data_IF_556529398325
#
_entry.id   IF_556529398325
#
_cell.length_a   1.000
_cell.length_b   1.000
_cell.length_c   1.000
_cell.angle_alpha   90.00
_cell.angle_beta   90.00
_cell.angle_gamma   90.00
#
_symmetry.space_group_name_H-M   'P 1'
#
loop_
_entity.id
_entity.type
_entity.pdbx_description
1 polymer ?
#
# COMPACT_ATOMS: atom_id res chain seq x y z
N UNK A 1 28.45 0.81 1.29
CA UNK A 1 28.32 0.44 -0.76
C UNK A 1 25.98 -0.20 -0.05
N UNK A 2 25.71 0.42 -0.95
CA UNK A 2 24.36 0.18 -1.47
C UNK A 2 23.94 -0.88 -2.16
N UNK A 3 23.86 -2.19 -1.38
CA UNK A 3 23.36 -3.68 -2.15
C UNK A 3 22.24 -3.39 -3.25
N UNK A 4 22.43 -3.37 -4.43
CA UNK A 4 21.42 -3.17 -5.57
C UNK A 4 20.69 -4.12 -6.04
N UNK A 5 19.58 -4.33 -5.71
CA UNK A 5 18.73 -5.71 -6.12
C UNK A 5 18.38 -5.11 -7.70
N UNK A 6 18.62 -6.08 -8.67
CA UNK A 6 18.47 -6.38 -10.20
C UNK A 6 16.91 -6.64 -10.67
N UNK A 7 16.45 -6.12 -11.16
CA UNK A 7 15.32 -6.42 -11.93
C UNK A 7 13.95 -5.68 -11.07
N UNK A 8 13.91 -4.78 -10.78
CA UNK A 8 13.04 -3.81 -9.82
C UNK A 8 12.68 -3.14 -10.92
N UNK A 9 11.37 -3.02 -10.94
CA UNK A 9 10.30 -2.18 -11.36
C UNK A 9 10.46 -0.82 -10.33
N UNK A 10 10.35 0.63 -10.71
CA UNK A 10 10.10 2.15 -10.04
C UNK A 10 8.46 1.97 -9.42
N UNK A 11 7.93 0.97 -9.65
CA UNK A 11 6.67 1.10 -9.38
C UNK A 11 5.94 -0.78 -8.91
N UNK A 12 5.15 -0.30 -7.93
CA UNK A 12 4.64 -2.10 -7.79
C UNK A 12 2.83 -2.35 -8.24
N UNK A 13 2.36 -2.60 -8.65
CA UNK A 13 1.46 -2.99 -8.60
C UNK A 13 0.78 -3.86 -6.92
N UNK A 14 -0.30 -3.28 -6.63
CA UNK A 14 -1.29 -4.52 -5.59
C UNK A 14 -2.41 -4.62 -5.78
N UNK A 15 -3.21 -5.29 -5.51
CA UNK A 15 -4.43 -5.45 -5.82
C UNK A 15 -5.62 -4.72 -4.72
N UNK A 16 -6.41 -4.46 -4.79
CA UNK A 16 -7.76 -3.65 -4.39
C UNK A 16 -8.89 -3.91 -4.25
N UNK A 17 -9.72 -3.76 -2.88
CA UNK A 17 -11.05 -4.18 -3.40
C UNK A 17 -11.76 -3.34 -2.89
N UNK A 18 -13.06 -2.48 -3.58
CA UNK A 18 -13.84 -1.10 -3.19
C UNK A 18 -15.03 -2.06 -3.04
N UNK A 19 -15.48 -1.56 -1.43
CA UNK A 19 -17.28 -2.13 -1.05
C UNK A 19 -18.32 -1.28 -1.38
N UNK A 20 -18.86 -1.39 -2.34
CA UNK A 20 -20.21 -0.47 -2.55
C UNK A 20 -21.34 -0.62 -2.07
N UNK A 21 -22.13 -0.04 -1.09
CA UNK A 21 -24.17 -0.17 -0.83
C UNK A 21 -24.43 -0.70 -2.18
N UNK A 22 -25.11 -1.83 -2.09
CA UNK A 22 -26.26 -1.95 -2.56
C UNK A 22 -27.14 -2.21 -2.60
N UNK A 23 -28.55 -2.46 -3.20
CA UNK A 23 -30.26 -2.77 -2.44
C UNK A 23 -30.30 -3.57 -1.49
N UNK A 24 -30.85 -3.44 -0.54
CA UNK A 24 -31.45 -5.01 0.43
C UNK A 24 -30.25 -4.85 1.27
N UNK A 25 -29.56 -3.38 1.65
CA UNK A 25 -28.15 -3.38 2.51
C UNK A 25 -27.19 -4.63 2.10
N UNK A 26 -26.78 -4.91 0.71
CA UNK A 26 -25.55 -5.77 0.85
C UNK A 26 -24.46 -4.92 0.37
N UNK A 27 -23.16 -5.33 -0.10
CA UNK A 27 -22.10 -4.72 -0.51
C UNK A 27 -21.50 -5.18 -1.98
N UNK A 28 -21.71 -4.70 -2.95
CA UNK A 28 -20.84 -5.24 -3.91
C UNK A 28 -19.35 -4.80 -3.80
N UNK A 29 -18.37 -6.29 -4.16
CA UNK A 29 -17.21 -5.58 -4.10
C UNK A 29 -16.69 -5.93 -5.69
N UNK A 30 -15.97 -4.50 -5.85
CA UNK A 30 -15.59 -4.35 -7.08
C UNK A 30 -13.66 -4.30 -6.84
N UNK A 31 -13.23 -5.33 -7.58
CA UNK A 31 -12.09 -5.48 -7.65
C UNK A 31 -11.01 -4.69 -8.17
N UNK A 32 -9.98 -4.11 -8.13
CA UNK A 32 -8.96 -3.20 -8.93
C UNK A 32 -7.82 -3.39 -8.69
N UNK A 33 -6.78 -2.84 -9.58
CA UNK A 33 -5.42 -2.41 -9.07
C UNK A 33 -4.74 -1.08 -8.93
N UNK A 34 -3.55 -0.86 -8.05
CA UNK A 34 -2.86 0.73 -7.82
C UNK A 34 -2.02 0.21 -8.11
N UNK A 35 -1.54 1.16 -9.00
CA UNK A 35 0.33 1.01 -8.89
C UNK A 35 0.84 2.16 -8.04
N UNK A 36 1.46 2.05 -7.07
CA UNK A 36 2.50 2.76 -6.27
C UNK A 36 4.33 3.03 -6.70
N UNK A 37 4.01 4.31 -6.47
CA UNK A 37 5.88 4.25 -6.75
C UNK A 37 6.52 3.67 -5.40
N UNK A 38 7.85 3.38 -5.91
CA UNK A 38 8.67 2.24 -4.86
C UNK A 38 9.47 3.64 -4.01
N UNK A 39 8.92 4.47 -2.91
CA UNK A 39 9.44 5.32 -2.21
C UNK A 39 10.81 4.54 -0.94
N UNK A 40 12.18 5.44 -1.25
CA UNK A 40 12.80 5.04 -0.06
C UNK A 40 12.32 5.00 1.01
N UNK A 41 13.12 4.26 2.55
CA UNK A 41 12.77 4.39 3.04
C UNK A 41 12.38 5.43 3.88
N UNK A 42 13.50 6.31 3.82
CA UNK A 42 13.57 7.82 4.49
C UNK A 42 12.02 8.89 4.08
N UNK A 43 11.81 8.71 2.48
CA UNK A 43 10.06 9.27 2.34
C UNK A 43 9.35 8.46 2.79
N UNK A 44 9.51 7.40 2.91
CA UNK A 44 7.92 6.47 3.14
C UNK A 44 8.13 6.51 4.97
N UNK A 45 9.14 7.04 5.90
CA UNK A 45 8.59 7.26 7.27
C UNK A 45 8.29 8.40 7.54
N UNK A 46 8.98 9.52 6.63
CA UNK A 46 8.02 10.44 7.13
C UNK A 46 7.02 11.09 6.54
N UNK A 47 6.61 10.08 5.74
CA UNK A 47 4.97 9.67 5.20
C UNK A 47 4.35 9.64 6.24
N UNK A 48 4.69 8.52 6.85
CA UNK A 48 4.02 8.14 7.94
C UNK A 48 3.90 8.65 9.41
N UNK A 49 4.90 9.02 9.58
CA UNK A 49 5.01 10.43 10.31
C UNK A 49 3.96 11.63 10.43
N UNK A 50 4.20 12.20 8.92
CA UNK A 50 2.88 13.27 8.27
C UNK A 50 1.70 12.42 8.68
N UNK A 51 1.05 11.16 8.67
CA UNK A 51 -0.24 10.55 8.48
C UNK A 51 -1.09 10.27 10.12
N UNK A 52 0.39 9.94 11.11
CA UNK A 52 -0.20 9.06 12.41
C UNK A 52 0.26 10.44 13.18
N UNK A 53 1.18 10.82 13.13
CA UNK A 53 1.56 12.30 14.37
C UNK A 53 0.98 13.39 13.93
N UNK A 54 1.30 13.92 12.51
CA UNK A 54 1.17 14.85 11.77
C UNK A 54 2.71 16.14 12.25
N UNK A 55 2.81 17.12 11.38
CA UNK A 55 4.09 18.13 11.93
C UNK A 55 3.49 19.23 12.01
N UNK A 56 4.21 20.13 13.30
CA UNK A 56 4.02 20.91 13.70
C UNK A 56 3.89 22.06 12.58
N UNK A 57 3.08 22.96 12.39
CA UNK A 57 3.23 24.07 11.66
C UNK A 57 2.33 25.62 12.12
N UNK A 58 3.28 26.42 11.67
CA UNK A 58 2.67 27.96 12.41
C UNK A 58 1.60 28.37 11.27
N UNK A 59 0.30 28.59 11.51
CA UNK A 59 -0.82 28.86 10.90
C UNK A 59 -0.46 30.51 10.39
N UNK A 60 -1.15 31.32 9.62
CA UNK A 60 -1.16 32.82 9.44
C UNK A 60 -1.35 33.19 10.06
N UNK A 61 -1.93 32.64 11.83
CA UNK A 61 -2.58 34.20 12.79
C UNK A 61 -1.73 33.48 13.60
N UNK A 62 -0.45 32.66 13.31
CA UNK A 62 0.55 32.78 14.64
C UNK A 62 0.46 31.45 15.55
N UNK A 63 -0.58 31.02 15.53
CA UNK A 63 -1.04 29.46 16.06
C UNK A 63 -0.21 28.42 15.99
N UNK A 64 -0.07 27.74 16.52
CA UNK A 64 0.57 26.62 16.56
C UNK A 64 -0.77 25.10 16.16
N UNK A 65 -0.25 25.02 15.09
CA UNK A 65 -1.10 23.84 14.14
C UNK A 65 -0.52 22.43 13.86
N UNK A 66 -1.30 21.50 13.82
CA UNK A 66 -0.69 20.04 13.58
C UNK A 66 -1.09 19.79 12.17
N UNK A 67 -0.32 19.84 11.51
CA UNK A 67 -0.66 19.54 10.11
C UNK A 67 -0.53 17.66 9.75
N UNK A 68 -1.54 16.91 9.50
CA UNK A 68 -1.70 16.03 9.42
C UNK A 68 -2.13 15.57 7.85
N UNK A 69 -1.30 14.72 6.82
CA UNK A 69 -1.61 14.25 5.59
C UNK A 69 -3.00 13.91 5.45
N UNK A 70 -3.64 14.64 4.47
CA UNK A 70 -4.99 13.62 4.14
C UNK A 70 -4.69 12.67 3.26
N UNK A 71 -5.86 11.49 3.02
CA UNK A 71 -5.82 10.98 2.07
C UNK A 71 -5.80 11.26 1.03
N UNK A 72 -6.40 12.33 0.19
CA UNK A 72 -5.97 12.79 -1.03
C UNK A 72 -4.73 13.25 -1.23
N UNK A 73 -3.89 13.55 -0.18
CA UNK A 73 -2.79 14.13 -0.46
C UNK A 73 -1.56 12.63 -0.48
N UNK A 74 -1.94 12.22 0.71
CA UNK A 74 -1.28 10.68 0.80
C UNK A 74 -1.15 10.11 -0.54
N UNK A 75 -2.40 10.06 -1.27
CA UNK A 75 -2.39 9.36 -2.70
C UNK A 75 -2.07 10.19 -4.05
N UNK A 76 -1.79 11.49 -3.89
CA UNK A 76 -1.11 12.08 -4.83
C UNK A 76 0.19 12.01 -4.87
N UNK A 77 0.89 11.83 -3.52
CA UNK A 77 1.83 11.72 -3.28
C UNK A 77 2.49 9.98 -3.52
N UNK A 78 1.81 8.76 -3.52
CA UNK A 78 2.19 7.85 -3.80
C UNK A 78 1.62 7.02 -4.63
N UNK A 79 0.67 7.17 -5.20
CA UNK A 79 -0.24 6.65 -6.38
C UNK A 79 0.45 7.45 -7.84
N UNK A 80 0.38 6.57 -8.50
CA UNK A 80 0.79 7.09 -10.13
C UNK A 80 0.05 6.41 -11.51
N UNK A 81 -0.70 5.27 -10.96
CA UNK A 81 -1.90 4.37 -11.73
C UNK A 81 -2.75 3.40 -10.80
N UNK A 82 -3.54 2.97 -11.96
CA UNK A 82 -4.68 2.06 -11.69
C UNK A 82 -4.97 1.61 -12.38
N UNK A 83 -5.28 0.10 -12.48
CA UNK A 83 -6.04 -0.94 -13.29
C UNK A 83 -7.14 -1.63 -13.07
N UNK A 84 -7.85 -1.90 -14.00
CA UNK A 84 -9.49 -2.44 -13.31
C UNK A 84 -10.49 -1.48 -13.65
N UNK A 85 -10.18 -0.16 -13.78
CA UNK A 85 -11.44 1.04 -13.64
C UNK A 85 -11.75 1.23 -15.57
N UNK A 86 -13.05 1.15 -15.50
CA UNK A 86 -13.82 0.99 -16.70
C UNK A 86 -14.38 1.89 -16.48
N UNK A 87 -14.90 3.02 -18.35
CA UNK A 87 -15.95 3.49 -18.42
C UNK A 87 -16.92 3.15 -18.97
N UNK A 88 -18.15 3.97 -18.96
CA UNK A 88 -19.50 3.06 -19.10
C UNK A 88 -19.53 2.96 -20.84
N UNK A 89 -18.95 2.87 -21.56
CA UNK A 89 -18.69 2.28 -22.82
C UNK A 89 -17.46 0.95 -22.89
N UNK A 90 -16.91 0.30 -21.61
CA UNK A 90 -16.23 -0.39 -20.75
C UNK A 90 -14.54 -0.18 -21.54
N UNK A 91 -14.28 1.03 -21.81
CA UNK A 91 -12.95 1.43 -22.11
C UNK A 91 -12.09 1.49 -20.98
N UNK A 92 -11.03 1.22 -20.90
CA UNK A 92 -10.34 1.66 -20.07
C UNK A 92 -10.01 2.94 -19.41
N UNK A 93 -10.33 3.62 -18.08
CA UNK A 93 -10.10 4.67 -17.78
C UNK A 93 -8.56 4.95 -16.90
N UNK A 94 -7.94 6.11 -18.08
CA UNK A 94 -6.58 6.28 -17.91
C UNK A 94 -6.42 7.00 -16.37
N UNK A 95 -5.17 6.53 -15.68
CA UNK A 95 -5.06 7.46 -14.13
C UNK A 95 -5.02 8.81 -14.70
N UNK A 96 -5.52 9.19 -13.43
CA UNK A 96 -5.21 10.53 -13.15
C UNK A 96 -5.73 10.84 -12.02
N UNK A 97 -5.09 12.43 -10.64
CA UNK A 97 -5.05 12.54 -9.68
C UNK A 97 -6.47 13.41 -9.90
N UNK A 98 -7.40 13.63 -11.19
CA UNK A 98 -8.16 14.99 -11.28
C UNK A 98 -9.87 13.51 -11.55
N UNK A 99 -9.33 12.75 -12.39
CA UNK A 99 -9.72 11.22 -12.11
C UNK A 99 -9.65 10.27 -11.37
N UNK A 100 -9.12 10.16 -10.33
CA UNK A 100 -9.19 9.73 -9.00
C UNK A 100 -10.12 10.18 -8.30
N UNK A 101 -10.12 11.50 -8.11
CA UNK A 101 -11.08 12.34 -7.02
C UNK A 101 -12.41 12.72 -7.48
N UNK A 102 -12.34 12.41 -9.01
CA UNK A 102 -14.00 12.27 -9.85
C UNK A 102 -14.87 11.25 -9.72
N UNK A 103 -13.93 10.14 -9.36
CA UNK A 103 -14.22 8.71 -9.03
C UNK A 103 -14.52 8.60 -7.98
N UNK A 104 -13.58 9.06 -6.80
CA UNK A 104 -14.06 8.66 -5.54
C UNK A 104 -15.59 10.23 -4.99
N UNK A 105 -15.56 10.89 -5.92
CA UNK A 105 -17.08 11.34 -5.53
C UNK A 105 -18.06 10.83 -6.13
N UNK A 106 -17.90 10.03 -7.19
CA UNK A 106 -19.59 8.73 -8.04
C UNK A 106 -18.97 8.04 -6.80
N UNK A 107 -18.07 7.13 -6.37
CA UNK A 107 -18.04 6.12 -5.70
C UNK A 107 -17.17 6.12 -3.69
N UNK A 108 -17.87 6.77 -3.26
CA UNK A 108 -16.89 6.96 -1.94
C UNK A 108 -16.65 5.94 -1.78
N UNK A 109 -15.13 5.94 -1.05
CA UNK A 109 -14.65 4.64 -0.34
C UNK A 109 -13.24 4.14 -1.43
N UNK A 110 -13.18 4.68 -2.62
CA UNK A 110 -11.83 4.33 -3.67
C UNK A 110 -10.90 4.47 -2.88
N UNK A 111 -10.28 6.08 -2.42
CA UNK A 111 -9.33 6.73 -1.99
C UNK A 111 -9.38 5.75 -0.66
N UNK A 112 -10.62 5.59 -0.10
CA UNK A 112 -9.89 4.88 1.15
C UNK A 112 -9.37 3.27 1.37
N UNK A 113 -10.25 2.89 0.09
CA UNK A 113 -9.63 1.22 -0.16
C UNK A 113 -7.75 1.52 -1.27
N UNK A 114 -7.46 2.62 -1.34
CA UNK A 114 -6.31 2.73 -2.00
C UNK A 114 -5.51 2.80 -0.88
N UNK A 115 -5.80 3.77 0.16
CA UNK A 115 -5.19 4.34 1.63
C UNK A 115 -4.59 3.05 2.34
N UNK A 116 -5.97 1.90 2.27
CA UNK A 116 -5.78 0.74 3.25
C UNK A 116 -4.82 0.00 2.75
N UNK A 117 -4.52 -0.49 1.05
CA UNK A 117 -3.50 -1.36 0.31
C UNK A 117 -2.29 -0.64 0.58
N UNK A 118 -1.95 0.62 0.28
CA UNK A 118 -0.70 1.34 0.75
C UNK A 118 -0.38 0.94 2.00
N UNK A 119 -0.72 0.79 3.01
CA UNK A 119 -0.52 0.62 4.53
C UNK A 119 -0.95 -0.65 4.89
N UNK A 120 -1.33 -1.53 4.16
CA UNK A 120 -1.08 -2.89 4.15
C UNK A 120 0.18 -3.55 3.85
N UNK A 121 0.18 -3.21 2.51
CA UNK A 121 1.12 -3.87 1.64
C UNK A 121 2.12 -3.42 1.62
N UNK A 122 2.61 -2.19 2.37
CA UNK A 122 3.72 -1.80 2.74
C UNK A 122 4.97 -2.36 3.91
N UNK A 123 3.68 -3.08 5.01
CA UNK A 123 4.19 -3.97 6.35
C UNK A 123 3.79 -5.84 5.99
N UNK A 124 3.17 -5.97 5.29
CA UNK A 124 2.77 -7.52 5.22
C UNK A 124 4.09 -8.62 4.66
N UNK A 125 4.45 -8.49 3.42
CA UNK A 125 5.48 -8.72 2.82
C UNK A 125 6.27 -9.17 3.77
N UNK A 126 7.19 -8.58 4.79
CA UNK A 126 8.31 -9.16 5.30
C UNK A 126 7.66 -9.87 6.76
N UNK A 127 6.41 -9.50 7.01
CA UNK A 127 5.61 -11.00 7.81
C UNK A 127 5.72 -12.27 7.31
N UNK A 128 5.35 -11.99 5.95
CA UNK A 128 5.07 -13.03 5.42
C UNK A 128 6.25 -13.85 5.24
N UNK A 129 7.55 -13.24 4.80
CA UNK A 129 8.77 -13.80 4.58
C UNK A 129 8.91 -14.22 5.91
N UNK A 130 9.19 -13.65 6.64
CA UNK A 130 9.96 -13.71 8.25
C UNK A 130 8.90 -15.19 8.21
N UNK A 131 7.72 -15.50 8.09
CA UNK A 131 7.11 -16.58 8.33
C UNK A 131 7.71 -18.12 7.17
N UNK A 132 8.02 -17.43 6.04
CA UNK A 132 8.55 -18.82 5.41
C UNK A 132 10.01 -18.96 5.66
N UNK A 133 10.36 -17.71 6.20
CA UNK A 133 11.75 -18.11 6.35
C UNK A 133 12.35 -18.93 7.32
N UNK A 134 11.06 -18.64 8.51
CA UNK A 134 11.65 -19.81 10.22
C UNK A 134 11.04 -20.53 9.75
N UNK A 135 10.07 -20.77 9.19
CA UNK A 135 9.78 -22.73 8.45
C UNK A 135 11.00 -23.47 7.90
N UNK A 136 11.60 -22.32 6.78
CA UNK A 136 12.88 -22.72 5.72
C UNK A 136 13.88 -23.49 7.25
N UNK A 137 14.24 -22.23 7.68
CA UNK A 137 15.19 -22.85 8.86
C UNK A 137 15.14 -23.95 9.93
N UNK A 138 13.64 -24.02 10.40
CA UNK A 138 13.57 -25.38 10.83
C UNK A 138 13.87 -26.78 10.51
N UNK A 139 13.32 -26.75 8.95
CA UNK A 139 14.19 -27.78 8.28
C UNK A 139 14.82 -28.33 7.73
N UNK A 140 16.03 -27.58 7.86
CA UNK A 140 17.35 -27.44 7.66
C UNK A 140 18.57 -27.85 9.34
N UNK A 141 17.48 -27.87 10.18
CA UNK A 141 18.57 -27.74 11.62
C UNK A 141 18.04 -29.75 12.41
N UNK A 142 17.13 -30.23 11.61
CA UNK A 142 16.42 -31.57 12.03
C UNK A 142 17.37 -32.49 11.12
N UNK A 143 18.01 -32.56 10.98
CA UNK A 143 18.75 -33.70 9.69
C UNK A 143 20.54 -32.84 10.13
N UNK A 144 21.16 -33.51 11.00
CA UNK A 144 22.20 -34.17 11.72
C UNK A 144 22.91 -33.98 12.81
N UNK A 145 22.28 -35.41 14.05
CA UNK A 145 23.06 -35.68 15.03
C UNK A 145 22.69 -37.14 15.01
N UNK A 146 23.12 -38.32 13.94
CA UNK A 146 23.40 -39.86 14.22
C UNK A 146 24.92 -39.43 14.30
N UNK A 147 25.14 -39.82 15.55
CA UNK A 147 26.31 -39.60 16.63
C UNK A 147 26.22 -41.46 16.52
N UNK A 148 26.72 -42.26 15.09
CA UNK A 148 27.41 -43.39 15.60
C UNK A 148 28.79 -43.63 16.14
N UNK A 149 28.49 -44.32 17.90
CA UNK A 149 29.70 -44.66 18.46
C UNK A 149 29.46 -45.92 18.14
N UNK A 150 30.77 -46.03 17.70
CA UNK A 150 31.60 -47.32 17.38
C UNK A 150 32.95 -46.88 18.88
N UNK A 151 32.67 -47.72 19.43
CA UNK A 151 33.54 -49.04 20.28
C UNK A 151 32.95 -50.37 21.46
#
# INVERSE_FOLDING_TARGET
MAVKISGLKPTISVPATLYLPVDGGQFAAHQFSVEFKRLPKSRRDEINELVVVGKKSTGADGAEEVKRLTIPELLDEVVVGWGGMTGEDGSPVPYSHEERRATEEVYPGLEQAMAVVWFDGMNVHQRDAATKNSVALSSTTSGSTAQTATS
#
